data_IF_822727948272
#
_entry.id   IF_822727948272
#
_cell.length_a   1.000
_cell.length_b   1.000
_cell.length_c   1.000
_cell.angle_alpha   90.00
_cell.angle_beta   90.00
_cell.angle_gamma   90.00
#
_symmetry.space_group_name_H-M   'P 1'
#
loop_
_entity.id
_entity.type
_entity.pdbx_description
1 polymer ?
#
# COMPACT_ATOMS: atom_id res chain seq x y z
N UNK A 1 14.20 -43.96 0.86
CA UNK A 1 14.34 -42.96 0.68
C UNK A 1 12.74 -42.64 0.22
N UNK A 2 11.98 -41.68 1.51
CA UNK A 2 10.97 -41.10 1.35
C UNK A 2 10.96 -39.52 1.37
N UNK A 3 10.71 -39.36 0.46
CA UNK A 3 10.83 -38.25 0.08
C UNK A 3 9.33 -36.81 0.39
N UNK A 4 9.55 -36.54 1.72
CA UNK A 4 8.73 -35.36 2.30
C UNK A 4 8.63 -34.03 1.67
N UNK A 5 7.63 -34.18 0.86
CA UNK A 5 6.87 -33.07 0.07
C UNK A 5 6.45 -31.64 1.00
N UNK A 6 6.80 -31.15 1.81
CA UNK A 6 6.11 -29.97 2.92
C UNK A 6 5.21 -29.32 2.01
N UNK A 7 4.47 -29.57 1.98
CA UNK A 7 3.36 -28.29 1.76
C UNK A 7 2.91 -27.39 2.44
N UNK A 8 3.50 -25.77 2.04
CA UNK A 8 3.28 -24.83 2.80
C UNK A 8 1.73 -24.17 2.74
N UNK A 9 0.97 -24.87 3.84
CA UNK A 9 -0.74 -24.52 3.57
C UNK A 9 -0.45 -23.16 3.60
N UNK A 10 -0.85 -22.28 2.70
CA UNK A 10 -1.38 -20.91 3.09
C UNK A 10 -2.61 -20.15 3.86
N UNK A 11 -2.22 -20.28 4.78
CA UNK A 11 -3.99 -19.76 5.65
C UNK A 11 -4.20 -18.69 5.07
N UNK A 12 -5.57 -18.15 4.35
CA UNK A 12 -5.85 -17.42 3.91
C UNK A 12 -7.38 -17.15 5.12
N UNK A 13 -7.36 -15.94 5.74
CA UNK A 13 -8.06 -15.81 6.61
C UNK A 13 -8.81 -14.52 5.95
N UNK A 14 -10.30 -14.98 5.64
CA UNK A 14 -11.39 -14.22 5.33
C UNK A 14 -12.06 -13.56 6.45
N UNK A 15 -11.82 -12.34 6.29
CA UNK A 15 -12.89 -11.72 7.36
C UNK A 15 -14.10 -10.89 6.49
N UNK A 16 -14.90 -10.98 6.96
CA UNK A 16 -16.62 -10.72 6.51
C UNK A 16 -16.69 -9.38 6.60
N UNK A 17 -16.76 -8.41 5.40
CA UNK A 17 -17.18 -7.02 6.06
C UNK A 17 -18.00 -6.96 4.61
N UNK A 18 -19.20 -6.66 4.46
CA UNK A 18 -20.08 -6.70 3.48
C UNK A 18 -20.28 -7.89 2.42
N UNK A 19 -20.89 -7.83 1.66
CA UNK A 19 -21.44 -8.93 0.83
C UNK A 19 -19.92 -9.73 -0.08
N UNK A 20 -18.78 -9.15 -0.28
CA UNK A 20 -17.64 -9.33 -1.08
C UNK A 20 -16.06 -9.84 0.39
N UNK A 21 -15.96 -11.07 0.06
CA UNK A 21 -14.81 -11.17 1.17
C UNK A 21 -13.49 -10.43 0.98
N UNK A 22 -12.95 -9.44 2.20
CA UNK A 22 -11.80 -9.18 2.08
C UNK A 22 -10.69 -10.48 2.24
N UNK A 23 -9.71 -10.02 0.76
CA UNK A 23 -8.71 -11.27 0.98
C UNK A 23 -7.01 -10.11 1.78
N UNK A 24 -7.09 -11.24 2.85
CA UNK A 24 -5.48 -10.53 3.55
C UNK A 24 -4.55 -10.91 2.57
N UNK A 25 -3.30 -10.24 2.45
CA UNK A 25 -2.06 -11.52 1.39
C UNK A 25 -0.76 -10.18 2.30
N UNK A 26 -0.18 -11.38 2.88
CA UNK A 26 1.32 -10.41 3.49
C UNK A 26 2.06 -9.98 2.26
N UNK A 27 2.59 -8.59 2.56
CA UNK A 27 3.81 -8.55 1.23
C UNK A 27 4.95 -7.74 2.03
N UNK A 28 5.08 -7.72 3.29
CA UNK A 28 6.35 -7.47 3.94
C UNK A 28 6.49 -7.63 5.43
N UNK A 29 7.29 -8.38 5.58
CA UNK A 29 7.74 -8.77 7.24
C UNK A 29 9.15 -8.00 7.32
N UNK A 30 8.83 -7.08 8.66
CA UNK A 30 10.27 -6.31 8.83
C UNK A 30 9.83 -5.90 10.23
N UNK A 31 11.21 -5.82 10.92
CA UNK A 31 11.41 -5.31 12.10
C UNK A 31 10.57 -6.45 13.60
N UNK A 32 10.41 -7.52 12.99
CA UNK A 32 9.25 -8.49 13.54
C UNK A 32 7.53 -8.38 13.50
N UNK A 33 7.80 -7.57 12.33
CA UNK A 33 6.28 -7.18 12.05
C UNK A 33 5.46 -7.47 10.39
N UNK A 34 4.37 -8.13 10.69
CA UNK A 34 3.98 -8.40 9.22
C UNK A 34 3.21 -7.56 8.79
N UNK A 35 3.06 -7.04 7.68
CA UNK A 35 2.20 -6.05 7.01
C UNK A 35 1.84 -6.38 6.02
N UNK A 36 0.19 -6.62 5.92
CA UNK A 36 -0.66 -7.03 4.78
C UNK A 36 -1.44 -5.68 3.95
N UNK A 37 -1.82 -6.84 2.74
CA UNK A 37 -2.68 -5.71 1.83
C UNK A 37 -3.78 -6.82 2.06
N UNK A 38 -4.96 -5.47 2.12
CA UNK A 38 -6.20 -5.66 2.62
C UNK A 38 -6.86 -6.00 1.10
N UNK A 39 -7.48 -7.00 -0.02
CA UNK A 39 -7.61 -6.92 -1.26
C UNK A 39 -9.52 -7.09 -1.35
N UNK A 40 -9.89 -6.39 -1.97
CA UNK A 40 -11.10 -6.12 -2.61
C UNK A 40 -10.76 -6.41 -4.11
N UNK A 41 -11.47 -7.40 -4.56
CA UNK A 41 -12.26 -7.71 -5.92
C UNK A 41 -13.26 -8.17 -5.69
N UNK A 42 -14.10 -8.02 -7.09
CA UNK A 42 -15.26 -8.46 -7.40
C UNK A 42 -15.41 -9.78 -6.88
N UNK A 43 -16.64 -10.41 -6.45
CA UNK A 43 -16.52 -11.58 -6.64
C UNK A 43 -16.13 -12.54 -8.41
N UNK A 44 -15.05 -13.91 -8.36
CA UNK A 44 -14.48 -14.50 -9.53
C UNK A 44 -15.89 -15.14 -10.03
N UNK A 45 -17.11 -14.13 -10.85
CA UNK A 45 -17.72 -14.05 -11.45
C UNK A 45 -16.90 -14.33 -12.88
N UNK A 46 -16.67 -15.50 -13.74
CA UNK A 46 -15.85 -15.35 -14.72
C UNK A 46 -14.44 -14.46 -14.36
N UNK A 47 -13.31 -15.56 -14.90
CA UNK A 47 -12.04 -15.21 -15.08
C UNK A 47 -12.23 -13.78 -16.39
N UNK A 48 -12.45 -12.63 -16.00
CA UNK A 48 -12.02 -11.72 -17.32
C UNK A 48 -10.89 -11.87 -18.04
N UNK A 49 -11.10 -11.88 -19.38
CA UNK A 49 -9.66 -12.43 -20.03
C UNK A 49 -8.92 -10.77 -19.70
N UNK A 50 -9.35 -9.90 -19.75
CA UNK A 50 -8.47 -8.59 -19.65
C UNK A 50 -8.32 -8.53 -18.06
N UNK A 51 -7.03 -7.66 -18.07
CA UNK A 51 -6.14 -7.44 -16.62
C UNK A 51 -7.25 -6.03 -16.27
N UNK A 52 -7.27 -5.95 -14.81
CA UNK A 52 -8.33 -5.18 -14.61
C UNK A 52 -7.17 -4.30 -13.89
N UNK A 53 -7.24 -2.84 -13.80
CA UNK A 53 -6.92 -1.64 -12.75
C UNK A 53 -6.66 -1.85 -11.53
N UNK A 54 -5.87 -1.40 -10.71
CA UNK A 54 -5.98 -1.77 -9.59
C UNK A 54 -5.46 -0.01 -8.75
N UNK A 55 -6.05 -0.23 -7.62
CA UNK A 55 -5.49 1.16 -6.55
C UNK A 55 -5.20 0.25 -5.30
N UNK A 56 -4.11 1.31 -4.55
CA UNK A 56 -3.66 0.95 -3.35
C UNK A 56 -3.37 2.20 -2.48
N UNK A 57 -4.79 1.99 -1.56
CA UNK A 57 -4.92 2.98 -0.32
C UNK A 57 -4.12 2.78 0.72
N UNK A 58 -3.35 3.96 1.02
CA UNK A 58 -2.65 4.03 2.36
C UNK A 58 -3.55 5.64 2.94
N UNK A 59 -4.02 4.52 4.60
CA UNK A 59 -4.44 5.33 5.62
C UNK A 59 -3.89 6.87 6.01
N UNK A 60 -4.66 7.54 6.72
CA UNK A 60 -4.44 8.42 7.62
C UNK A 60 -4.24 8.18 9.32
N UNK A 61 -3.13 9.35 9.89
CA UNK A 61 -3.21 9.44 11.22
C UNK A 61 -2.03 9.84 11.46
N UNK A 62 -1.52 10.74 10.69
CA UNK A 62 -0.12 11.68 11.05
C UNK A 62 1.02 10.52 11.40
N UNK A 63 1.62 9.37 10.32
CA UNK A 63 2.14 8.14 10.72
C UNK A 63 2.46 8.13 12.00
N UNK A 64 1.54 8.40 13.01
CA UNK A 64 1.36 7.89 14.29
C UNK A 64 0.39 7.10 14.33
N UNK A 65 -0.64 6.58 13.59
CA UNK A 65 -1.59 5.89 14.40
C UNK A 65 -2.79 5.64 12.94
N UNK A 66 -3.72 4.73 12.94
CA UNK A 66 -4.92 4.39 11.76
C UNK A 66 -4.77 3.16 11.32
N UNK A 67 -5.71 2.70 10.67
CA UNK A 67 -6.17 1.11 10.11
C UNK A 67 -6.44 1.18 8.53
N UNK A 68 -6.01 0.17 8.22
CA UNK A 68 -6.67 -0.14 6.46
C UNK A 68 -7.97 0.35 6.43
N UNK A 69 -8.96 -0.02 7.78
CA UNK A 69 -10.59 -0.38 7.08
C UNK A 69 -10.84 1.37 7.03
N UNK A 70 -9.86 1.95 7.31
CA UNK A 70 -10.45 4.05 6.92
C UNK A 70 -10.67 3.85 5.88
N UNK A 71 -10.25 3.36 4.57
CA UNK A 71 -10.28 3.05 2.75
C UNK A 71 -11.30 1.62 2.56
N UNK A 72 -11.70 1.23 3.35
CA UNK A 72 -12.79 -0.02 2.78
C UNK A 72 -13.91 0.55 1.90
N UNK A 73 -14.74 1.71 2.67
CA UNK A 73 -15.84 2.00 1.63
C UNK A 73 -15.43 2.30 0.55
N UNK A 74 -14.23 2.87 0.11
CA UNK A 74 -13.56 3.20 -1.32
C UNK A 74 -13.28 2.37 -1.94
N UNK A 75 -12.76 1.05 -1.09
CA UNK A 75 -12.24 -0.11 -1.56
C UNK A 75 -13.41 -1.02 -2.37
N UNK A 76 -14.30 -1.54 -1.08
CA UNK A 76 -16.17 -2.03 -2.32
C UNK A 76 -16.53 -1.23 -3.04
N UNK A 77 -16.18 0.06 -2.90
CA UNK A 77 -17.06 0.72 -3.72
C UNK A 77 -16.32 0.77 -5.45
N UNK A 78 -15.29 0.78 -5.29
CA UNK A 78 -14.07 0.35 -6.80
C UNK A 78 -13.97 -1.12 -7.20
N UNK A 79 -13.96 -1.84 -6.54
CA UNK A 79 -14.18 -3.32 -6.47
C UNK A 79 -15.76 -3.94 -7.22
N UNK A 80 -16.77 -2.85 -6.66
CA UNK A 80 -18.15 -3.13 -7.84
C UNK A 80 -17.69 -2.66 -9.10
N UNK A 81 -16.86 -1.79 -9.21
CA UNK A 81 -16.84 -1.34 -10.58
C UNK A 81 -15.37 -1.89 -11.28
N UNK A 82 -15.50 -3.09 -10.64
CA UNK A 82 -14.06 -3.77 -12.11
C UNK A 82 -13.08 -3.54 -11.50
N UNK A 83 -12.12 -2.91 -10.48
CA UNK A 83 -11.06 -2.87 -9.96
C UNK A 83 -10.66 -3.71 -9.19
N UNK A 84 -9.26 -3.57 -8.98
CA UNK A 84 -8.80 -4.17 -7.71
C UNK A 84 -8.15 -2.89 -7.40
N UNK A 85 -9.10 -3.09 -5.88
CA UNK A 85 -8.51 -2.60 -4.58
C UNK A 85 -8.14 -2.83 -3.62
N UNK A 86 -7.51 -2.29 -3.23
CA UNK A 86 -6.24 -2.77 -1.91
C UNK A 86 -5.86 -1.21 -0.59
N UNK A 87 -6.11 -1.92 -0.10
CA UNK A 87 -6.13 -0.80 1.42
C UNK A 87 -4.58 -1.74 1.83
N UNK A 88 -3.85 -0.68 2.08
CA UNK A 88 -2.67 -1.31 2.85
C UNK A 88 -2.26 -1.04 4.11
N UNK A 89 -1.57 -2.43 4.89
CA UNK A 89 -1.04 -1.48 6.06
C UNK A 89 0.58 -1.29 5.80
N UNK A 90 0.93 -0.62 6.58
CA UNK A 90 1.85 0.44 6.87
C UNK A 90 2.63 0.72 8.02
N UNK A 91 3.85 0.36 8.55
CA UNK A 91 4.43 0.89 10.01
C UNK A 91 3.90 2.60 10.51
N UNK A 92 3.61 2.24 11.44
CA UNK A 92 3.52 3.94 12.28
C UNK A 92 3.78 3.73 13.63
N UNK A 93 4.16 4.95 13.86
CA UNK A 93 4.59 5.00 15.20
C UNK A 93 4.42 4.33 16.37
N UNK A 94 3.25 4.44 16.54
CA UNK A 94 2.61 3.81 17.95
C UNK A 94 2.43 2.47 18.12
N UNK A 95 2.53 1.69 17.34
CA UNK A 95 2.70 0.05 17.11
C UNK A 95 4.00 -0.19 16.54
N UNK A 96 4.63 0.47 15.84
CA UNK A 96 5.94 -0.06 15.33
C UNK A 96 7.29 0.92 15.69
N UNK A 97 7.04 2.08 16.24
CA UNK A 97 7.86 3.02 16.75
C UNK A 97 8.85 3.46 14.96
N UNK A 98 8.05 3.06 14.19
CA UNK A 98 8.51 3.86 12.88
C UNK A 98 8.19 5.34 12.66
N UNK A 99 9.49 6.04 11.68
CA UNK A 99 9.26 7.26 11.32
C UNK A 99 8.60 7.43 10.03
N UNK A 100 8.19 8.38 9.52
CA UNK A 100 7.48 9.01 8.27
C UNK A 100 8.17 8.40 7.00
N UNK A 101 9.74 7.90 7.19
CA UNK A 101 10.74 7.36 6.23
C UNK A 101 9.85 6.22 6.11
N UNK A 102 10.34 5.40 7.12
CA UNK A 102 9.66 3.79 7.22
C UNK A 102 8.12 3.49 6.48
N UNK A 103 7.32 4.47 6.61
CA UNK A 103 6.09 5.01 6.60
C UNK A 103 5.99 4.96 4.72
N UNK A 104 6.94 5.53 3.80
CA UNK A 104 7.30 5.82 2.74
C UNK A 104 7.92 4.46 2.19
N UNK A 105 9.10 4.04 2.57
CA UNK A 105 9.88 2.74 2.28
C UNK A 105 8.50 1.54 2.30
N UNK A 106 7.79 1.41 3.30
CA UNK A 106 6.71 0.51 3.16
C UNK A 106 5.42 0.68 1.92
N UNK A 107 5.26 1.94 1.50
CA UNK A 107 4.24 2.38 0.69
C UNK A 107 4.91 1.60 -0.60
N UNK A 108 6.00 1.71 -1.37
CA UNK A 108 7.01 1.43 -1.85
C UNK A 108 7.27 -0.22 -2.49
N UNK A 109 7.43 -0.69 -0.95
CA UNK A 109 7.12 -2.28 -0.95
C UNK A 109 5.57 -2.54 -1.77
N UNK A 110 5.12 -1.93 -0.72
CA UNK A 110 3.44 -2.38 -1.11
C UNK A 110 3.04 -2.02 -2.93
N UNK A 111 3.47 -1.27 -3.38
CA UNK A 111 3.29 -1.16 -4.75
C UNK A 111 4.65 -1.89 -5.32
N UNK A 112 5.29 -2.05 -5.46
CA UNK A 112 6.48 -3.68 -5.99
C UNK A 112 5.58 -4.58 -5.61
N UNK A 113 5.34 -5.02 -4.83
CA UNK A 113 4.65 -6.66 -4.05
C UNK A 113 3.29 -6.67 -5.39
N UNK A 114 2.61 -5.70 -5.18
CA UNK A 114 1.60 -5.69 -5.98
C UNK A 114 1.61 -6.08 -8.05
N UNK A 115 2.58 -4.95 -8.09
CA UNK A 115 3.06 -4.81 -9.86
C UNK A 115 3.98 -6.37 -9.73
N UNK A 116 4.66 -6.97 -8.80
CA UNK A 116 4.97 -8.32 -9.14
C UNK A 116 4.26 -9.63 -9.45
N UNK A 117 2.82 -9.42 -8.41
CA UNK A 117 1.72 -10.49 -8.22
C UNK A 117 0.73 -9.98 -8.91
N UNK A 118 1.10 -9.21 -10.03
CA UNK A 118 -0.19 -8.58 -11.27
C UNK A 118 -1.09 -9.87 -11.83
N UNK A 119 -0.38 -10.77 -12.38
CA UNK A 119 -0.83 -11.50 -13.17
C UNK A 119 -1.93 -12.72 -11.99
N UNK A 120 -1.44 -12.96 -10.84
CA UNK A 120 -2.20 -13.43 -9.60
C UNK A 120 -2.98 -13.01 -9.14
N UNK A 121 -3.23 -11.27 -9.59
CA UNK A 121 -4.13 -10.66 -9.14
C UNK A 121 -4.92 -10.42 -10.20
N UNK A 122 -5.35 -10.86 -11.30
CA UNK A 122 -5.14 -10.27 -12.32
C UNK A 122 -5.82 -8.65 -12.41
N UNK A 123 -4.67 -8.10 -11.98
CA UNK A 123 -3.88 -6.73 -12.31
C UNK A 123 -3.26 -6.41 -14.03
N UNK A 124 -3.78 -5.16 -14.49
CA UNK A 124 -2.98 -4.62 -15.40
C UNK A 124 -1.19 -3.94 -14.72
N UNK A 125 -0.06 -4.83 -14.79
CA UNK A 125 0.76 -3.68 -14.03
C UNK A 125 1.07 -2.20 -14.48
N UNK A 126 0.79 -2.43 -15.73
CA UNK A 126 0.42 -0.67 -16.49
C UNK A 126 -0.32 0.08 -15.41
N UNK A 127 -1.14 -0.47 -14.98
CA UNK A 127 -2.38 0.89 -14.56
C UNK A 127 -3.37 0.62 -12.59
N UNK A 128 -1.56 0.92 -12.70
CA UNK A 128 -1.85 0.61 -10.71
C UNK A 128 -1.48 1.90 -10.25
N UNK A 129 -2.84 2.76 -9.65
CA UNK A 129 -2.81 3.79 -8.86
C UNK A 129 -2.36 3.67 -7.73
N UNK A 130 -2.02 4.97 -6.96
CA UNK A 130 -2.31 4.82 -5.43
C UNK A 130 -3.06 6.03 -4.97
N UNK A 131 -2.91 5.80 -3.76
CA UNK A 131 -4.25 6.86 -2.95
C UNK A 131 -4.32 7.30 -1.24
N UNK A 132 -4.72 7.96 -0.49
CA UNK A 132 -4.94 8.28 0.57
C UNK A 132 -5.01 9.65 1.20
N UNK A 133 -5.00 9.64 2.29
CA UNK A 133 -5.97 10.44 3.13
C UNK A 133 -4.62 11.26 3.77
N UNK A 134 -4.60 12.75 4.23
CA UNK A 134 -3.98 13.17 4.77
C UNK A 134 -2.20 12.64 5.26
N UNK A 135 -2.10 11.95 5.92
CA UNK A 135 -0.49 11.12 6.20
C UNK A 135 -0.34 10.07 5.34
N UNK A 136 -1.32 9.60 4.93
CA UNK A 136 -1.72 8.27 3.43
C UNK A 136 -1.28 8.91 2.46
N UNK A 137 -2.35 9.81 2.53
CA UNK A 137 -1.85 10.53 0.87
C UNK A 137 -0.48 11.23 0.74
N UNK A 138 -0.06 11.37 1.79
CA UNK A 138 1.90 11.78 1.87
C UNK A 138 2.04 10.84 1.55
N UNK A 139 2.02 9.06 1.86
CA UNK A 139 2.77 8.43 1.52
C UNK A 139 2.42 8.07 -0.07
N UNK A 140 1.34 7.93 -0.27
CA UNK A 140 0.92 8.12 -1.40
C UNK A 140 1.66 8.95 -2.74
N UNK A 141 2.19 10.22 -2.74
CA UNK A 141 2.53 11.48 -3.17
C UNK A 141 3.67 10.76 -3.36
N UNK A 142 4.64 10.71 -1.84
CA UNK A 142 5.98 10.22 -1.91
C UNK A 142 6.38 9.34 -2.87
N UNK A 143 5.50 8.07 -2.60
CA UNK A 143 5.86 6.92 -3.59
C UNK A 143 6.08 7.06 -4.49
N UNK A 144 5.01 8.70 -5.45
CA UNK A 144 5.41 8.76 -6.68
C UNK A 144 6.52 9.96 -6.66
N UNK A 145 6.81 10.59 -6.00
CA UNK A 145 8.12 11.75 -6.58
C UNK A 145 9.09 11.73 -6.04
N UNK A 146 9.33 10.65 -4.70
CA UNK A 146 10.62 10.96 -3.94
C UNK A 146 11.25 9.84 -4.36
N UNK A 147 13.11 10.13 -4.96
CA UNK A 147 13.45 9.04 -5.39
C UNK A 147 13.75 8.01 -3.85
N UNK A 148 14.71 7.37 -4.24
CA UNK A 148 15.61 6.06 -3.05
C UNK A 148 14.01 5.86 -2.14
N UNK A 149 14.78 5.47 -1.53
CA UNK A 149 14.12 5.11 0.60
C UNK A 149 13.83 3.88 -0.51
N UNK A 150 14.70 3.05 -0.39
CA UNK A 150 14.00 1.33 -0.79
C UNK A 150 13.82 0.33 0.41
N UNK A 151 13.16 -0.41 0.22
CA UNK A 151 13.36 -1.10 1.51
C UNK A 151 14.67 -2.09 1.53
N UNK A 152 15.11 -2.41 2.10
CA UNK A 152 16.30 -3.83 1.99
C UNK A 152 15.51 -5.05 1.96
N UNK A 153 16.06 -5.76 0.77
CA UNK A 153 15.26 -7.26 -0.09
C UNK A 153 14.26 -6.35 -0.59
N UNK A 154 13.62 -5.61 -1.37
CA UNK A 154 13.00 -5.05 -2.32
C UNK A 154 13.68 -5.38 -3.80
N UNK A 155 12.80 -5.76 -4.84
CA UNK A 155 13.37 -5.87 -6.18
C UNK A 155 13.39 -4.34 -6.61
N UNK A 156 14.43 -3.88 -6.40
CA UNK A 156 14.49 -2.39 -7.25
C UNK A 156 14.24 -2.46 -8.96
N UNK A 157 14.31 -3.53 -9.59
CA UNK A 157 14.10 -3.84 -10.95
C UNK A 157 12.14 -3.59 -11.64
N UNK A 158 11.50 -3.83 -10.01
CA UNK A 158 10.88 -3.57 -9.94
C UNK A 158 9.71 -2.12 -9.72
N UNK A 159 9.48 -1.45 -10.76
CA UNK A 159 8.85 -0.01 -10.33
C UNK A 159 7.69 0.18 -9.15
N UNK A 160 8.36 1.26 -8.22
CA UNK A 160 7.10 1.47 -6.81
C UNK A 160 6.21 2.66 -7.95
N UNK A 161 6.73 2.65 -8.83
CA UNK A 161 5.96 4.54 -9.45
C UNK A 161 4.41 3.92 -9.89
N UNK A 162 3.30 4.81 -9.39
CA UNK A 162 1.63 4.52 -9.55
C UNK A 162 1.36 5.06 -10.64
N UNK A 163 0.51 4.69 -11.95
CA UNK A 163 0.32 5.01 -12.74
C UNK A 163 -0.34 6.61 -12.88
N UNK A 164 -1.18 7.00 -11.33
CA UNK A 164 -2.34 7.77 -11.16
C UNK A 164 -2.11 7.95 -9.94
N UNK A 165 -2.23 9.14 -9.24
CA UNK A 165 -2.88 9.52 -7.71
C UNK A 165 -4.21 10.31 -7.53
N UNK A 166 -4.86 9.60 -6.24
CA UNK A 166 -6.04 9.93 -5.67
C UNK A 166 -5.53 10.12 -4.60
N UNK A 167 -5.43 11.68 -4.29
CA UNK A 167 -5.19 12.19 -2.69
C UNK A 167 -6.17 12.73 -2.27
N UNK A 168 -6.61 12.39 -1.23
CA UNK A 168 -7.83 13.19 0.18
C UNK A 168 -7.05 13.90 1.35
N UNK A 169 -6.98 15.44 1.11
CA UNK A 169 -6.30 16.06 1.85
C UNK A 169 -5.25 16.20 1.68
N UNK A 170 -3.93 15.90 1.33
CA UNK A 170 -2.40 15.04 1.23
C UNK A 170 -1.54 16.22 2.34
N UNK A 171 -0.75 15.60 3.18
CA UNK A 171 0.44 16.42 3.44
C UNK A 171 1.39 16.16 2.12
N UNK A 172 1.34 17.06 1.55
CA UNK A 172 2.26 17.41 0.41
C UNK A 172 3.33 18.70 0.86
N UNK A 173 3.16 19.13 1.65
CA UNK A 173 4.65 19.66 2.10
C UNK A 173 4.95 19.79 3.44
N UNK A 174 5.55 19.42 4.08
CA UNK A 174 6.82 18.98 5.17
C UNK A 174 7.66 20.18 5.62
N UNK A 175 7.79 20.68 5.00
CA UNK A 175 8.41 22.17 4.99
C UNK A 175 8.40 23.25 6.24
N UNK A 176 9.23 24.15 6.59
CA UNK A 176 8.81 25.02 7.78
C UNK A 176 7.25 25.54 7.58
N UNK A 177 6.59 25.36 8.54
CA UNK A 177 4.93 25.84 8.92
C UNK A 177 3.67 24.65 8.29
N UNK A 178 4.47 23.96 7.33
CA UNK A 178 3.99 22.29 6.96
C UNK A 178 3.81 21.10 8.41
N UNK A 179 2.56 20.53 8.41
CA UNK A 179 2.22 20.12 9.41
C UNK A 179 3.16 18.38 9.84
N UNK A 180 4.38 18.06 8.72
CA UNK A 180 5.27 17.20 9.12
C UNK A 180 6.63 17.44 9.71
N UNK A 181 6.57 18.94 9.76
CA UNK A 181 7.98 19.55 10.08
C UNK A 181 8.32 19.33 11.28
N UNK A 182 7.24 19.28 12.55
CA UNK A 182 7.92 19.10 13.82
C UNK A 182 8.46 17.75 13.94
N UNK A 183 8.35 16.36 13.18
CA UNK A 183 8.42 15.24 12.96
C UNK A 183 9.59 15.35 11.91
N UNK A 184 10.13 16.17 11.10
CA UNK A 184 11.28 15.90 10.44
C UNK A 184 12.31 16.50 10.15
N UNK A 185 12.40 17.82 10.91
CA UNK A 185 12.88 19.19 11.02
C UNK A 185 13.94 19.26 9.84
N UNK A 186 15.02 19.58 9.71
CA UNK A 186 15.80 19.87 8.75
C UNK A 186 15.62 18.66 7.31
N UNK A 187 15.38 17.47 7.74
CA UNK A 187 15.28 16.13 7.20
C UNK A 187 13.54 16.25 6.13
N UNK A 188 13.01 17.39 6.13
CA UNK A 188 11.73 16.70 5.74
C UNK A 188 11.87 17.36 4.24
N UNK A 189 12.79 18.11 3.10
CA UNK A 189 13.33 17.37 1.88
C UNK A 189 13.24 16.21 1.11
N UNK A 190 13.79 15.14 2.02
CA UNK A 190 14.07 13.76 1.66
C UNK A 190 12.67 13.15 1.20
N UNK A 191 11.36 13.64 2.14
CA UNK A 191 10.34 12.74 1.84
C UNK A 191 9.18 13.90 1.62
N UNK A 192 9.71 15.29 1.67
CA UNK A 192 8.44 15.83 1.06
C UNK A 192 7.97 16.13 -0.37
N UNK A 193 6.73 15.41 -0.98
CA UNK A 193 6.30 15.43 -2.35
C UNK A 193 6.76 16.85 -3.33
N UNK A 194 6.40 18.17 -2.39
CA UNK A 194 6.58 19.68 -3.00
C UNK A 194 8.06 19.71 -3.31
N UNK A 195 8.88 18.83 -2.65
CA UNK A 195 10.42 19.32 -2.88
C UNK A 195 11.30 18.18 -3.69
N UNK A 196 10.56 16.80 -3.80
CA UNK A 196 10.98 15.50 -4.82
C UNK A 196 10.32 15.67 -6.22
#
# INVERSE_FOLDING_TARGET
MRSICSFLALFLYCAVWGDDPVVLQTYKDVGGHTLNLHIFSAPAHSPTKEPKPAIVFFFGGGWVGGTPTQFYPQCEHLSKRGMVAISAEYRVKSRHKATPFDCVEDGKSALRWVRTHAKKLGVDPNRIAAGGGSAGGHVAAAVATVPGLNAPGDDSSVSCLPDALVLFNPVYDNGPGGFGYPKLKDRYREISPMHN
#
